data_IF_430772677467
#
_entry.id   IF_430772677467
#
_cell.length_a   1.000
_cell.length_b   1.000
_cell.length_c   1.000
_cell.angle_alpha   90.00
_cell.angle_beta   90.00
_cell.angle_gamma   90.00
#
_symmetry.space_group_name_H-M   'P 1'
#
loop_
_entity.id
_entity.type
_entity.pdbx_description
1 polymer ?
#
# COMPACT_ATOMS: atom_id res chain seq x y z
N UNK A 1 -14.88 -8.83 -3.56
CA UNK A 1 -13.74 -9.03 -4.18
C UNK A 1 -12.81 -8.45 -3.15
N UNK A 2 -12.58 -7.16 -3.22
CA UNK A 2 -11.58 -6.44 -3.04
C UNK A 2 -11.61 -6.37 -1.34
N UNK A 3 -12.70 -6.27 -0.41
CA UNK A 3 -13.12 -6.58 0.88
C UNK A 3 -12.77 -7.43 1.29
N UNK A 4 -12.63 -8.90 0.54
CA UNK A 4 -12.39 -10.34 0.74
C UNK A 4 -10.58 -10.20 0.92
N UNK A 5 -10.26 -9.84 -0.13
CA UNK A 5 -8.80 -9.79 -0.43
C UNK A 5 -8.26 -8.52 0.98
N UNK A 6 -8.36 -7.81 0.97
CA UNK A 6 -8.04 -6.71 2.05
C UNK A 6 -8.28 -7.43 3.61
N UNK A 7 -9.24 -8.10 3.84
CA UNK A 7 -9.72 -8.97 4.99
C UNK A 7 -8.29 -10.10 5.03
N UNK A 8 -8.05 -10.87 4.30
CA UNK A 8 -7.47 -11.80 4.25
C UNK A 8 -6.18 -11.22 4.36
N UNK A 9 -5.30 -10.02 3.42
CA UNK A 9 -4.27 -9.55 3.54
C UNK A 9 -3.62 -9.16 5.20
N UNK A 10 -5.14 -8.52 5.89
CA UNK A 10 -4.37 -8.03 6.85
C UNK A 10 -4.22 -9.71 8.59
N UNK A 11 -4.95 -10.33 8.10
CA UNK A 11 -4.91 -11.76 8.59
C UNK A 11 -3.88 -12.55 8.41
N UNK A 12 -3.09 -12.51 7.19
CA UNK A 12 -1.94 -12.78 7.07
C UNK A 12 -0.95 -12.32 7.08
N UNK A 13 -1.18 -11.12 7.18
CA UNK A 13 0.06 -9.59 7.43
C UNK A 13 0.21 -9.69 9.44
N UNK A 14 -1.13 -10.15 10.20
CA UNK A 14 -0.67 -10.60 11.24
C UNK A 14 0.01 -11.60 11.37
N UNK A 15 -0.45 -12.74 11.05
CA UNK A 15 0.00 -14.17 11.14
C UNK A 15 1.82 -14.15 10.86
N UNK A 16 2.28 -13.38 9.83
CA UNK A 16 3.71 -13.30 9.27
C UNK A 16 4.37 -12.51 10.04
N UNK A 17 3.61 -11.44 10.44
CA UNK A 17 4.65 -10.37 11.90
C UNK A 17 4.34 -11.19 13.27
N UNK A 18 3.97 -12.16 13.41
CA UNK A 18 4.28 -13.25 14.59
C UNK A 18 5.51 -14.07 14.42
N UNK A 19 6.20 -14.33 12.97
CA UNK A 19 6.95 -15.99 12.96
C UNK A 19 7.96 -14.67 12.35
N UNK A 20 8.10 -13.42 11.66
CA UNK A 20 9.27 -12.29 11.01
C UNK A 20 9.25 -11.53 11.18
N UNK A 21 10.21 -10.49 11.61
CA UNK A 21 10.51 -9.14 12.13
C UNK A 21 9.60 -8.25 11.72
N UNK A 22 9.09 -7.22 12.10
CA UNK A 22 7.92 -6.79 11.39
C UNK A 22 8.55 -5.88 10.20
N UNK A 23 9.68 -5.56 10.19
CA UNK A 23 10.32 -4.59 9.12
C UNK A 23 10.62 -5.27 8.20
N UNK A 24 10.61 -6.71 7.89
CA UNK A 24 10.97 -7.72 6.98
C UNK A 24 9.37 -7.88 5.90
N UNK A 25 8.46 -8.34 7.01
CA UNK A 25 6.86 -8.00 6.36
C UNK A 25 6.41 -6.88 6.31
N UNK A 26 6.65 -5.50 6.37
CA UNK A 26 6.45 -4.61 5.83
C UNK A 26 7.00 -4.07 4.46
N UNK A 27 8.25 -4.31 4.69
CA UNK A 27 9.26 -4.24 3.32
C UNK A 27 8.91 -5.08 2.11
N UNK A 28 8.45 -6.15 2.62
CA UNK A 28 8.28 -7.21 1.65
C UNK A 28 6.51 -7.03 1.07
N UNK A 29 5.63 -6.50 1.80
CA UNK A 29 4.50 -6.28 1.55
C UNK A 29 4.23 -4.88 0.29
N UNK A 30 5.35 -3.32 0.77
CA UNK A 30 5.49 -2.76 -0.45
C UNK A 30 5.98 -2.99 -1.32
N UNK A 31 7.53 -3.36 -1.80
CA UNK A 31 7.57 -4.18 -2.59
C UNK A 31 7.04 -4.92 -3.51
N UNK A 32 5.94 -6.20 -2.58
CA UNK A 32 5.19 -6.53 -3.13
C UNK A 32 4.14 -5.54 -4.08
N UNK A 33 3.94 -4.63 -3.58
CA UNK A 33 2.83 -3.82 -4.10
C UNK A 33 3.30 -2.83 -4.78
N UNK A 34 4.58 -2.30 -4.83
CA UNK A 34 5.38 -2.00 -6.01
C UNK A 34 5.13 -2.88 -7.43
N UNK A 35 5.90 -4.01 -7.06
CA UNK A 35 6.21 -5.01 -8.20
C UNK A 35 4.70 -4.82 -8.71
N UNK A 36 4.05 -5.45 -8.24
CA UNK A 36 2.42 -5.71 -9.21
C UNK A 36 1.94 -4.43 -9.39
N UNK A 37 2.04 -3.09 -9.06
CA UNK A 37 1.70 -1.99 -9.55
C UNK A 37 2.57 -1.82 -11.10
N UNK A 38 3.84 -1.50 -10.89
CA UNK A 38 4.84 -1.79 -12.02
C UNK A 38 4.37 -2.47 -13.24
N UNK A 39 4.22 -4.07 -12.68
CA UNK A 39 3.65 -4.75 -13.64
C UNK A 39 2.12 -4.73 -14.66
N UNK A 40 1.16 -4.02 -13.81
CA UNK A 40 0.31 -3.55 -14.61
C UNK A 40 0.01 -2.52 -15.13
N UNK A 41 1.35 -1.50 -15.21
CA UNK A 41 1.24 -0.32 -15.53
C UNK A 41 1.32 -0.51 -17.48
N UNK A 42 2.01 -1.59 -17.66
CA UNK A 42 2.17 -1.35 -19.31
C UNK A 42 0.82 -2.07 -19.93
N UNK A 43 0.37 -2.83 -19.16
CA UNK A 43 -0.98 -3.75 -19.45
C UNK A 43 -2.28 -2.95 -19.14
N UNK A 44 -2.44 -1.71 -18.45
CA UNK A 44 -3.18 -0.07 -17.98
C UNK A 44 -2.93 0.25 -19.74
N UNK A 45 -1.92 0.45 -19.75
CA UNK A 45 -1.61 2.01 -21.03
C UNK A 45 -2.31 0.80 -22.30
N UNK A 46 -2.06 -0.14 -22.02
CA UNK A 46 -2.10 -0.95 -24.01
C UNK A 46 -3.46 -1.28 -23.69
N UNK A 47 -4.33 -0.66 -22.43
CA UNK A 47 -6.08 -1.64 -22.50
C UNK A 47 -6.74 -0.35 -23.18
N UNK A 48 -6.10 1.04 -22.90
CA UNK A 48 -6.75 1.73 -23.74
C UNK A 48 -6.51 1.97 -25.27
N UNK A 49 -5.33 1.08 -25.53
CA UNK A 49 -4.91 1.51 -27.04
C UNK A 49 -5.61 0.39 -28.05
N UNK A 50 -5.73 -0.85 -27.10
CA UNK A 50 -6.58 -1.63 -27.79
C UNK A 50 -7.49 -2.75 -26.88
N UNK A 51 -9.13 -2.51 -27.74
CA UNK A 51 -9.89 -3.83 -27.28
C UNK A 51 -9.87 -5.04 -26.97
N UNK A 52 -8.68 -5.52 -27.27
CA UNK A 52 -8.00 -6.36 -27.21
C UNK A 52 -7.22 -7.09 -26.06
N UNK A 53 -6.83 -6.56 -24.25
CA UNK A 53 -6.42 -6.54 -23.13
C UNK A 53 -6.71 -8.36 -23.47
N UNK A 54 -5.77 -8.96 -22.35
CA UNK A 54 -6.30 -10.53 -21.78
C UNK A 54 -7.15 -10.21 -21.05
N UNK A 55 -8.22 -11.54 -21.48
CA UNK A 55 -9.43 -11.54 -20.99
C UNK A 55 -9.37 -13.21 -19.95
N UNK A 56 -9.41 -13.01 -18.92
CA UNK A 56 -9.60 -14.38 -17.85
C UNK A 56 -11.07 -13.88 -17.17
N UNK A 57 -11.81 -15.37 -17.61
CA UNK A 57 -12.81 -15.36 -17.53
C UNK A 57 -14.00 -14.37 -18.03
N UNK A 58 -13.74 -13.39 -19.02
CA UNK A 58 -14.36 -12.26 -19.79
C UNK A 58 -14.01 -11.17 -18.83
N UNK A 59 -13.11 -10.92 -18.20
CA UNK A 59 -12.68 -9.73 -17.17
C UNK A 59 -11.60 -9.33 -17.91
N UNK A 60 -11.04 -7.93 -17.87
CA UNK A 60 -9.44 -7.96 -17.94
C UNK A 60 -8.78 -8.07 -17.23
N UNK A 61 -7.62 -8.69 -17.24
CA UNK A 61 -6.48 -9.20 -16.14
C UNK A 61 -6.00 -8.18 -15.02
N UNK A 62 -6.48 -6.82 -15.53
CA UNK A 62 -6.11 -5.77 -14.55
C UNK A 62 -7.34 -5.77 -13.12
N UNK A 63 -8.56 -6.30 -13.65
CA UNK A 63 -9.52 -6.76 -12.41
C UNK A 63 -9.27 -7.37 -11.62
N UNK A 64 -8.30 -8.46 -11.79
CA UNK A 64 -7.89 -9.44 -10.62
C UNK A 64 -6.33 -8.87 -9.90
N UNK A 65 -5.74 -8.03 -10.60
CA UNK A 65 -4.67 -6.97 -10.26
C UNK A 65 -4.82 -6.16 -8.90
N UNK A 66 -5.86 -5.72 -9.05
CA UNK A 66 -6.08 -4.83 -8.31
C UNK A 66 -6.27 -4.79 -7.24
N UNK A 67 -7.02 -6.64 -6.98
CA UNK A 67 -7.75 -6.68 -5.33
C UNK A 67 -6.40 -7.47 -4.82
N UNK A 68 -5.45 -7.88 -5.79
CA UNK A 68 -3.91 -8.32 -5.35
C UNK A 68 -3.11 -7.50 -4.63
N UNK A 69 -3.05 -6.02 -5.12
CA UNK A 69 -2.29 -4.75 -4.45
C UNK A 69 -2.85 -4.47 -3.33
N UNK A 70 -4.48 -4.67 -2.94
CA UNK A 70 -5.21 -4.29 -2.53
C UNK A 70 -4.56 -5.10 -0.68
N UNK A 71 -4.02 -6.56 -1.05
CA UNK A 71 -3.94 -7.86 -0.19
C UNK A 71 -2.27 -7.27 0.38
N UNK A 72 -1.62 -6.78 -0.58
CA UNK A 72 -0.07 -6.27 0.10
C UNK A 72 -0.26 -4.94 0.84
N UNK A 73 -1.05 -4.04 0.34
CA UNK A 73 -1.45 -2.27 1.39
C UNK A 73 -2.12 -2.82 2.40
N UNK A 74 -2.93 -3.87 2.73
CA UNK A 74 -3.79 -4.35 3.77
C UNK A 74 -3.12 -4.30 5.35
N UNK A 75 -2.19 -5.21 5.33
CA UNK A 75 -1.17 -5.20 6.71
C UNK A 75 -0.16 -3.79 6.26
N UNK A 76 -0.14 -3.21 5.85
CA UNK A 76 0.97 -1.59 6.30
C UNK A 76 0.22 -0.67 7.57
N UNK A 77 -1.04 -0.73 7.20
CA UNK A 77 -1.29 0.63 8.36
C UNK A 77 -1.66 -0.53 9.58
N UNK A 78 -2.09 -1.69 10.18
CA UNK A 78 -2.19 -2.17 11.40
C UNK A 78 -0.33 -2.15 11.41
N UNK A 79 0.21 -2.80 11.02
CA UNK A 79 1.75 -2.87 11.19
C UNK A 79 2.25 -1.93 11.78
N UNK A 80 1.66 -0.47 11.14
CA UNK A 80 2.93 0.55 11.41
C UNK A 80 2.13 0.97 12.53
N UNK A 81 1.03 1.27 12.97
CA UNK A 81 0.45 1.61 13.87
C UNK A 81 0.92 0.79 15.36
N UNK A 82 1.35 -0.35 15.63
CA UNK A 82 1.31 -1.38 15.80
C UNK A 82 2.72 -1.23 16.53
N UNK A 83 3.60 -0.98 15.25
CA UNK A 83 5.23 -0.93 15.63
C UNK A 83 5.53 0.23 16.48
N UNK A 84 4.81 1.44 16.07
CA UNK A 84 4.51 3.22 16.94
C UNK A 84 4.47 3.13 18.04
N UNK A 85 3.08 2.60 18.05
CA UNK A 85 2.90 2.91 19.37
C UNK A 85 3.44 1.29 20.72
N UNK A 86 4.13 0.45 19.87
CA UNK A 86 4.92 -0.13 21.16
C UNK A 86 5.81 0.29 21.58
N UNK A 87 6.87 1.10 20.57
CA UNK A 87 7.84 2.47 21.19
C UNK A 87 7.62 3.35 22.07
N UNK A 88 6.06 3.08 22.21
CA UNK A 88 5.90 4.74 23.00
C UNK A 88 5.62 4.05 24.57
N UNK A 89 5.88 5.02 25.46
CA UNK A 89 5.08 4.97 26.94
C UNK A 89 3.46 4.68 26.79
N UNK A 90 2.58 3.91 27.57
CA UNK A 90 1.00 3.71 27.44
C UNK A 90 0.52 4.90 27.35
N UNK A 91 0.96 6.17 28.34
CA UNK A 91 0.62 7.30 28.39
C UNK A 91 0.44 8.13 27.18
N UNK A 92 1.44 7.67 26.35
CA UNK A 92 1.58 8.71 25.14
C UNK A 92 0.95 7.77 23.93
N UNK A 93 0.03 6.62 24.10
CA UNK A 93 -1.08 5.89 22.62
C UNK A 93 -1.75 6.49 22.68
N UNK A 94 -2.76 7.36 23.50
CA UNK A 94 -4.11 7.77 22.76
C UNK A 94 -3.96 9.40 22.47
N UNK A 95 -2.74 10.25 22.80
CA UNK A 95 -2.85 11.33 21.84
C UNK A 95 -1.80 11.12 20.22
N UNK A 96 -0.96 9.64 20.95
CA UNK A 96 -0.48 9.75 19.21
C UNK A 96 -1.13 8.79 18.34
N UNK A 97 -2.15 8.01 18.35
CA UNK A 97 -3.50 7.16 17.94
C UNK A 97 -4.14 8.64 17.56
N UNK A 98 -4.60 9.85 17.85
CA UNK A 98 -5.42 10.91 17.74
C UNK A 98 -4.23 11.67 16.13
N UNK A 99 -2.91 11.95 16.40
CA UNK A 99 -1.94 12.21 15.59
C UNK A 99 -2.20 11.31 14.26
N UNK A 100 -1.92 9.55 14.41
CA UNK A 100 -2.23 8.80 13.28
C UNK A 100 -3.22 9.10 12.63
N UNK A 101 -4.34 8.99 12.91
CA UNK A 101 -5.61 9.00 12.56
C UNK A 101 -5.65 10.62 11.38
N UNK A 102 -5.49 11.84 12.35
CA UNK A 102 -5.35 12.92 11.93
C UNK A 102 -4.69 13.07 10.39
N UNK A 103 -3.30 12.69 10.25
CA UNK A 103 -2.53 12.42 8.98
C UNK A 103 -2.60 11.82 8.46
N UNK A 104 -3.17 10.26 8.61
CA UNK A 104 -4.17 9.54 7.89
C UNK A 104 -5.11 9.83 7.16
N UNK A 105 -6.15 10.37 7.72
CA UNK A 105 -7.80 11.26 7.03
C UNK A 105 -7.01 12.49 6.13
N UNK A 106 -6.09 12.94 6.54
CA UNK A 106 -5.34 14.70 5.55
C UNK A 106 -4.62 13.48 4.29
N UNK A 107 -3.66 13.10 4.91
CA UNK A 107 -3.01 12.43 3.47
C UNK A 107 -4.03 11.80 3.00
N UNK A 108 -5.02 10.68 3.25
CA UNK A 108 -5.84 9.62 2.05
C UNK A 108 -6.80 11.45 1.31
N UNK A 109 -6.93 11.93 2.08
CA UNK A 109 -8.03 12.76 1.19
C UNK A 109 -7.28 13.61 0.53
N UNK A 110 -5.90 14.22 0.38
CA UNK A 110 -4.86 14.76 -0.28
C UNK A 110 -4.52 13.65 -1.39
N UNK A 111 -4.21 13.07 -1.18
CA UNK A 111 -3.49 11.77 -1.84
C UNK A 111 -4.52 11.70 -2.82
N UNK A 112 -5.75 11.13 -2.13
CA UNK A 112 -7.38 10.47 -3.37
C UNK A 112 -7.48 12.09 -4.48
N UNK A 113 -7.01 13.93 -4.21
CA UNK A 113 -7.60 14.36 -5.08
C UNK A 113 -6.50 14.60 -6.12
N UNK A 114 -4.92 14.36 -5.42
CA UNK A 114 -4.12 14.42 -6.59
C UNK A 114 -4.02 13.50 -7.35
N UNK A 115 -4.35 12.40 -6.70
CA UNK A 115 -4.25 10.64 -7.86
C UNK A 115 -5.06 11.06 -8.68
N UNK A 116 -6.67 11.75 -8.32
CA UNK A 116 -7.91 12.21 -9.52
C UNK A 116 -7.06 13.43 -10.57
N UNK A 117 -6.60 14.04 -9.68
CA UNK A 117 -5.85 15.23 -10.97
C UNK A 117 -4.63 14.61 -12.36
N UNK A 118 -4.28 13.45 -11.87
CA UNK A 118 -3.15 13.09 -12.76
C UNK A 118 -3.88 11.96 -13.09
N UNK A 119 -4.68 11.27 -13.06
CA UNK A 119 -5.94 10.62 -14.10
C UNK A 119 -6.58 11.19 -15.30
N UNK A 120 -7.04 12.37 -14.71
CA UNK A 120 -7.97 13.34 -15.82
C UNK A 120 -6.71 13.72 -16.62
N UNK A 121 -5.69 14.19 -16.08
CA UNK A 121 -4.69 14.47 -17.24
C UNK A 121 -3.63 13.86 -17.74
N UNK A 122 -3.67 12.68 -17.59
CA UNK A 122 -2.49 11.65 -18.15
C UNK A 122 -3.22 10.15 -18.53
N UNK A 123 -4.38 9.75 -18.00
CA UNK A 123 -4.96 8.58 -17.94
C UNK A 123 -4.79 7.74 -17.42
N UNK A 124 -4.34 6.43 -18.16
CA UNK A 124 -3.54 4.92 -17.48
C UNK A 124 -2.01 5.59 -16.74
N UNK A 125 -1.79 6.49 -17.53
CA UNK A 125 0.21 7.12 -17.35
C UNK A 125 0.16 7.14 -15.53
N UNK A 126 -1.16 7.88 -15.33
CA UNK A 126 -1.27 8.39 -13.80
C UNK A 126 -0.86 7.40 -12.63
N UNK A 127 -1.06 5.64 -13.36
CA UNK A 127 -0.25 4.97 -12.17
C UNK A 127 1.17 4.88 -12.17
N UNK A 128 1.82 5.09 -12.42
CA UNK A 128 3.31 5.87 -12.45
C UNK A 128 3.29 6.68 -11.29
N UNK A 129 2.43 7.43 -10.91
CA UNK A 129 2.40 8.44 -9.64
C UNK A 129 2.28 7.84 -8.44
N UNK A 130 0.96 6.65 -8.68
CA UNK A 130 1.38 5.78 -7.25
C UNK A 130 2.77 4.87 -6.74
N UNK A 131 3.62 4.80 -7.44
CA UNK A 131 5.06 4.67 -7.36
C UNK A 131 5.75 5.77 -6.28
N UNK A 132 5.49 6.72 -6.57
CA UNK A 132 5.88 7.81 -5.80
C UNK A 132 5.84 7.95 -4.37
N UNK A 133 4.40 8.18 -4.02
CA UNK A 133 4.53 7.98 -2.64
C UNK A 133 4.53 6.47 -2.13
N UNK A 134 4.48 5.37 -2.76
CA UNK A 134 5.10 4.24 -2.22
C UNK A 134 6.34 3.91 -2.12
N UNK A 135 7.50 4.66 -2.90
CA UNK A 135 8.63 4.84 -2.69
C UNK A 135 9.12 5.56 -1.37
N UNK A 136 8.16 6.77 -1.20
CA UNK A 136 8.52 7.48 0.14
C UNK A 136 8.23 7.04 1.12
N UNK A 137 6.93 5.77 0.83
CA UNK A 137 6.60 4.96 2.36
C UNK A 137 7.73 4.36 2.78
N UNK A 138 8.34 3.12 1.55
CA UNK A 138 9.51 2.14 1.42
C UNK A 138 10.50 3.16 2.15
N UNK A 139 11.37 4.43 1.89
CA UNK A 139 12.29 5.35 2.58
C UNK A 139 11.96 5.53 3.52
N UNK A 140 10.79 5.66 4.42
CA UNK A 140 10.00 6.46 5.81
C UNK A 140 10.34 4.68 6.80
N UNK A 141 10.22 3.86 5.93
CA UNK A 141 10.06 2.31 6.69
C UNK A 141 11.78 2.23 6.86
N UNK A 142 12.21 2.00 6.16
CA UNK A 142 13.62 1.58 5.79
C UNK A 142 14.45 2.46 7.13
N UNK A 143 14.18 4.00 7.15
CA UNK A 143 14.74 5.05 8.27
C UNK A 143 14.40 4.51 9.65
N UNK A 144 12.91 4.22 9.49
CA UNK A 144 12.57 3.58 11.14
C UNK A 144 13.16 2.22 11.00
N UNK A 145 12.99 1.40 10.62
CA UNK A 145 14.22 0.47 10.79
C UNK A 145 15.90 0.59 11.27
N UNK A 146 15.96 1.30 10.94
CA UNK A 146 17.73 1.72 11.14
C UNK A 146 17.78 2.30 12.43
N UNK A 147 16.88 3.36 12.29
CA UNK A 147 16.42 4.01 14.18
C UNK A 147 16.18 3.15 15.32
N UNK A 148 15.21 2.15 15.06
CA UNK A 148 14.58 0.83 15.93
C UNK A 148 15.88 0.04 16.16
N UNK A 149 16.76 -0.43 15.17
CA UNK A 149 18.04 -0.81 14.94
C UNK A 149 19.31 -0.33 15.61
N UNK A 150 19.26 1.14 16.52
CA UNK A 150 20.25 1.69 16.56
C UNK A 150 19.87 2.11 18.29
N UNK A 151 18.43 1.66 18.71
CA UNK A 151 18.38 1.64 20.26
C UNK A 151 18.25 0.33 20.78
#
# INVERSE_FOLDING_TARGET
>A
ILALTLGVGRILGGRLSERFHWSTVLIGAIVGAMVLVAFVLPQALDAEVRDGGIRIFGLPLIAFIFPLVGLFIAPIYPLLNSVVLSALPKNLHSPMTGLIVLFSATGGTLGSRITAYFFEQLGGGAFYFTLVPMSLLLVAVLLLKRLTAKS
#
